data_IF_362949829632
#
_entry.id   IF_362949829632
#
_cell.length_a   1.000
_cell.length_b   1.000
_cell.length_c   1.000
_cell.angle_alpha   90.00
_cell.angle_beta   90.00
_cell.angle_gamma   90.00
#
_symmetry.space_group_name_H-M   'P 1'
#
loop_
_entity.id
_entity.type
_entity.pdbx_description
1 polymer ?
#
# COMPACT_ATOMS: atom_id res chain seq x y z
N UNK A 1 -32.26 15.91 -15.24
CA UNK A 1 -32.31 16.97 -13.85
C UNK A 1 -32.43 15.50 -12.76
N UNK A 2 -31.21 14.83 -12.37
CA UNK A 2 -31.31 13.82 -11.57
C UNK A 2 -29.87 13.87 -11.01
N UNK A 3 -29.06 15.17 -10.27
CA UNK A 3 -28.14 15.33 -9.48
C UNK A 3 -28.06 16.13 -8.02
N UNK A 4 -28.43 15.05 -7.17
CA UNK A 4 -27.80 15.86 -6.09
C UNK A 4 -27.93 14.70 -5.33
N UNK A 5 -26.59 14.42 -4.34
CA UNK A 5 -26.27 13.88 -3.30
C UNK A 5 -25.08 12.96 -3.21
N UNK A 6 -24.14 12.99 -3.97
CA UNK A 6 -23.31 12.16 -3.20
C UNK A 6 -22.22 12.81 -2.89
N UNK A 7 -21.72 13.75 -1.45
CA UNK A 7 -21.03 14.78 -0.31
C UNK A 7 -19.74 13.66 -0.21
N UNK A 8 -18.86 14.02 0.48
CA UNK A 8 -18.17 12.65 0.72
C UNK A 8 -18.15 13.26 2.42
N UNK A 9 -18.62 11.91 3.20
CA UNK A 9 -18.33 12.12 4.78
C UNK A 9 -17.53 12.96 5.48
N UNK A 10 -15.84 12.57 4.68
CA UNK A 10 -14.83 13.47 5.67
C UNK A 10 -15.01 14.92 5.88
N UNK A 11 -16.72 15.64 5.52
CA UNK A 11 -16.48 17.36 5.58
C UNK A 11 -17.23 17.03 6.99
N UNK A 12 -17.97 16.11 7.18
CA UNK A 12 -18.86 16.39 8.16
C UNK A 12 -17.81 15.75 10.10
N UNK A 13 -16.87 14.98 9.61
CA UNK A 13 -16.07 14.67 10.63
C UNK A 13 -15.76 15.74 11.15
N UNK A 14 -14.86 16.65 10.31
CA UNK A 14 -14.03 17.72 10.76
C UNK A 14 -14.61 19.11 11.35
N UNK A 15 -15.69 19.56 10.63
CA UNK A 15 -16.58 20.46 11.26
C UNK A 15 -17.27 20.39 12.32
N UNK A 16 -17.79 19.37 12.83
CA UNK A 16 -18.40 18.24 14.09
C UNK A 16 -16.87 18.55 15.34
N UNK A 17 -15.92 18.17 14.68
CA UNK A 17 -14.36 18.74 15.78
C UNK A 17 -13.85 20.18 15.91
N UNK A 18 -14.43 20.60 15.14
CA UNK A 18 -14.09 22.02 14.61
C UNK A 18 -15.00 23.26 15.54
N UNK A 19 -16.22 22.30 15.91
CA UNK A 19 -17.18 23.53 16.07
C UNK A 19 -17.30 22.94 18.15
N UNK A 20 -16.97 22.04 18.66
CA UNK A 20 -16.67 21.41 19.70
C UNK A 20 -15.13 22.14 20.64
N UNK A 21 -14.31 23.29 20.22
CA UNK A 21 -13.03 23.62 20.86
C UNK A 21 -13.55 24.79 20.88
N UNK A 22 -14.57 25.86 20.20
CA UNK A 22 -15.38 27.13 20.12
C UNK A 22 -15.78 27.89 21.58
N UNK A 23 -16.10 26.35 22.17
CA UNK A 23 -16.88 26.73 23.56
C UNK A 23 -16.57 26.61 24.65
N UNK A 24 -15.37 27.40 25.37
CA UNK A 24 -14.22 27.40 26.62
C UNK A 24 -14.16 28.53 26.47
N UNK A 25 -13.96 29.33 26.80
CA UNK A 25 -13.06 31.06 27.10
C UNK A 25 -14.52 31.44 28.18
N UNK A 26 -14.45 30.80 29.30
CA UNK A 26 -14.85 31.69 30.52
C UNK A 26 -13.75 31.76 31.76
N UNK A 27 -13.04 32.38 31.80
CA UNK A 27 -12.53 33.46 32.93
C UNK A 27 -12.16 32.82 34.52
N UNK A 28 -10.42 32.75 34.29
CA UNK A 28 -9.92 32.38 35.51
C UNK A 28 -9.36 34.04 35.72
N UNK A 29 -9.96 34.90 36.82
CA UNK A 29 -9.36 35.80 37.17
C UNK A 29 -7.96 35.05 38.35
N UNK A 30 -7.02 34.99 37.84
CA UNK A 30 -5.76 34.69 39.10
C UNK A 30 -4.50 35.67 39.10
N UNK A 31 -4.40 36.44 40.16
CA UNK A 31 -3.78 37.64 40.52
C UNK A 31 -2.08 36.84 39.99
N UNK A 32 -1.41 37.66 39.16
CA UNK A 32 -0.53 37.30 39.11
C UNK A 32 0.63 38.52 39.11
N UNK A 33 2.05 37.61 39.99
CA UNK A 33 3.31 38.41 40.71
C UNK A 33 3.88 38.37 39.34
N UNK A 34 4.85 39.51 39.75
CA UNK A 34 6.10 39.62 38.18
C UNK A 34 6.88 39.11 38.51
N UNK A 35 7.44 37.88 37.23
CA UNK A 35 8.70 37.88 36.34
C UNK A 35 8.87 36.28 36.42
N UNK A 36 8.11 36.05 35.18
CA UNK A 36 8.52 34.77 34.26
C UNK A 36 8.05 34.67 32.71
N UNK A 37 8.70 34.50 32.04
CA UNK A 37 8.67 34.69 30.17
C UNK A 37 7.48 33.81 29.85
N UNK A 38 6.39 34.01 29.66
CA UNK A 38 5.16 32.93 29.49
C UNK A 38 5.69 31.86 28.46
N UNK A 39 5.45 30.56 28.13
CA UNK A 39 5.67 29.64 27.74
C UNK A 39 4.03 29.82 26.46
N UNK A 40 3.34 30.88 26.83
CA UNK A 40 2.15 30.49 25.96
C UNK A 40 2.55 31.13 24.53
N UNK A 41 3.30 32.23 23.85
CA UNK A 41 4.00 32.60 22.31
C UNK A 41 4.39 31.48 21.43
N UNK A 42 5.05 30.64 22.13
CA UNK A 42 5.68 29.43 21.69
C UNK A 42 5.04 28.81 21.07
N UNK A 43 3.43 27.85 22.06
CA UNK A 43 2.34 27.25 21.79
C UNK A 43 1.80 27.51 20.40
N UNK A 44 1.60 29.22 20.38
CA UNK A 44 0.70 29.50 19.73
C UNK A 44 1.48 29.95 18.09
N UNK A 45 2.83 30.00 17.94
CA UNK A 45 3.68 30.07 16.86
C UNK A 45 3.17 28.90 16.22
N UNK A 46 3.82 27.49 17.53
CA UNK A 46 3.55 26.16 16.60
C UNK A 46 2.28 25.79 16.22
N UNK A 47 1.08 26.40 17.05
CA UNK A 47 -0.27 26.06 16.37
C UNK A 47 -0.42 26.93 14.73
N UNK A 48 -0.06 27.89 14.47
CA UNK A 48 0.45 28.82 13.23
C UNK A 48 0.93 27.84 12.21
N UNK A 49 2.21 27.34 12.57
CA UNK A 49 3.07 26.38 11.59
C UNK A 49 2.10 24.82 11.43
N UNK A 50 1.65 24.09 12.22
CA UNK A 50 1.00 23.26 12.03
C UNK A 50 -0.39 23.59 10.62
N UNK A 51 -1.03 24.94 11.02
CA UNK A 51 -2.24 25.12 10.50
C UNK A 51 -1.59 25.73 8.90
N UNK A 52 -0.68 26.06 8.69
CA UNK A 52 0.54 26.08 7.63
C UNK A 52 1.19 24.88 6.77
N UNK A 53 1.68 23.73 7.99
CA UNK A 53 2.20 22.76 7.05
C UNK A 53 0.34 21.77 6.50
N UNK A 54 -0.30 21.88 7.43
CA UNK A 54 -1.65 21.30 6.68
C UNK A 54 -2.37 21.86 5.74
N UNK A 55 -2.26 23.27 5.48
CA UNK A 55 -2.73 23.57 4.20
C UNK A 55 -1.62 23.45 2.69
N UNK A 56 -0.81 23.31 3.05
CA UNK A 56 0.16 22.59 2.21
C UNK A 56 -0.12 21.29 2.10
N UNK A 57 -0.28 20.39 2.92
CA UNK A 57 -0.33 19.13 2.44
C UNK A 57 -2.00 19.05 2.06
N UNK A 58 -3.02 19.87 2.39
CA UNK A 58 -4.06 19.65 1.56
C UNK A 58 -4.47 20.13 0.03
N UNK A 59 -3.02 21.47 -0.17
CA UNK A 59 -2.85 21.91 -1.43
C UNK A 59 -2.00 20.99 -1.87
N UNK A 60 -0.95 20.07 -2.01
CA UNK A 60 -0.60 18.82 -2.56
C UNK A 60 -1.52 17.58 -3.18
N UNK A 61 -2.49 17.55 -2.14
CA UNK A 61 -3.13 16.53 -1.84
C UNK A 61 -4.14 16.87 -3.07
N UNK A 62 -4.39 18.00 -3.02
CA UNK A 62 -5.61 18.34 -4.23
C UNK A 62 -4.66 18.61 -5.74
N UNK A 63 -3.36 18.99 -6.00
CA UNK A 63 -2.77 18.76 -7.12
C UNK A 63 -2.63 17.34 -7.77
N UNK A 64 -2.34 16.20 -6.34
CA UNK A 64 -1.69 14.87 -6.78
C UNK A 64 -3.26 14.30 -7.03
N UNK A 65 -4.44 14.66 -6.82
CA UNK A 65 -5.92 14.42 -7.23
C UNK A 65 -5.98 14.57 -9.07
N UNK A 66 -5.76 16.27 -9.10
CA UNK A 66 -5.89 17.00 -9.90
C UNK A 66 -5.19 15.89 -11.28
N UNK A 67 -3.82 15.86 -11.24
CA UNK A 67 -3.00 14.71 -12.10
C UNK A 67 -3.96 13.76 -12.21
N UNK A 68 -4.12 12.55 -11.17
CA UNK A 68 -5.03 11.84 -11.43
C UNK A 68 -6.10 11.77 -12.12
N UNK A 69 -6.87 12.68 -11.98
CA UNK A 69 -7.73 12.89 -13.04
C UNK A 69 -7.21 13.59 -14.13
N UNK A 70 -6.39 14.49 -14.85
CA UNK A 70 -5.96 14.54 -15.79
C UNK A 70 -5.42 13.19 -16.39
N UNK A 71 -4.67 12.28 -15.60
CA UNK A 71 -4.40 11.20 -16.90
C UNK A 71 -5.52 10.24 -17.13
N UNK A 72 -6.30 10.34 -16.27
CA UNK A 72 -7.83 9.52 -16.61
C UNK A 72 -8.63 10.37 -17.81
N UNK A 73 -8.44 11.75 -17.19
CA UNK A 73 -9.23 12.31 -18.98
C UNK A 73 -8.72 12.18 -20.33
N UNK A 74 -6.69 11.98 -20.25
CA UNK A 74 -5.81 12.14 -21.25
C UNK A 74 -6.36 10.51 -22.02
N UNK A 75 -6.59 9.53 -20.99
CA UNK A 75 -6.73 7.85 -21.30
C UNK A 75 -8.21 8.20 -21.91
N UNK A 76 -9.07 8.79 -21.28
CA UNK A 76 -9.99 8.33 -22.49
C UNK A 76 -10.37 9.45 -23.31
N UNK A 77 -9.61 10.05 -23.84
CA UNK A 77 -9.42 10.95 -24.77
C UNK A 77 -8.59 10.38 -26.09
N UNK A 78 -7.83 9.44 -25.77
CA UNK A 78 -6.89 8.17 -26.20
C UNK A 78 -7.98 7.40 -26.58
N UNK A 79 -8.76 7.04 -25.55
CA UNK A 79 -9.83 5.68 -25.84
C UNK A 79 -11.01 6.10 -27.04
N UNK A 80 -11.37 7.96 -27.20
CA UNK A 80 -12.60 8.31 -27.62
C UNK A 80 -12.12 8.86 -28.95
N UNK A 81 -10.85 8.66 -29.11
CA UNK A 81 -10.13 9.32 -30.75
C UNK A 81 -10.76 7.56 -31.68
N UNK A 82 -11.97 7.91 -32.70
CA UNK A 82 -11.55 6.82 -33.93
C UNK A 82 -11.03 6.50 -34.59
N UNK A 83 -10.16 5.23 -34.87
CA UNK A 83 -9.21 4.96 -35.84
C UNK A 83 -9.44 5.70 -37.03
N UNK A 84 -8.87 6.71 -37.66
CA UNK A 84 -8.97 7.45 -38.83
C UNK A 84 -8.58 5.80 -40.07
N UNK A 85 -8.92 5.02 -40.71
CA UNK A 85 -8.44 4.39 -41.54
C UNK A 85 -8.39 5.29 -42.47
N UNK A 86 -7.63 5.80 -43.33
CA UNK A 86 -7.30 6.08 -44.48
C UNK A 86 -7.86 4.93 -46.01
N UNK A 87 -8.70 4.95 -46.20
CA UNK A 87 -9.20 3.98 -47.47
C UNK A 87 -9.62 4.67 -48.75
N UNK A 88 -8.70 4.72 -49.69
CA UNK A 88 -9.39 4.90 -51.04
C UNK A 88 -8.69 3.67 -51.65
N UNK A 89 -10.48 3.14 -52.48
CA UNK A 89 -10.14 2.19 -53.85
C UNK A 89 -11.67 2.03 -54.15
N UNK A 90 -11.49 2.36 -55.48
CA UNK A 90 -12.62 2.08 -56.71
C UNK A 90 -13.45 0.94 -56.26
N UNK A 91 -14.72 1.44 -56.83
CA UNK A 91 -15.85 0.33 -56.80
C UNK A 91 -15.73 -0.62 -57.86
N UNK A 92 -16.79 -1.57 -57.88
CA UNK A 92 -17.60 -2.52 -58.73
C UNK A 92 -16.51 -3.77 -59.32
N UNK A 93 -18.12 -4.76 -59.36
CA UNK A 93 -18.33 -6.20 -60.12
C UNK A 93 -17.47 -7.13 -59.73
N UNK A 94 -17.98 -8.19 -59.29
CA UNK A 94 -18.49 -9.37 -60.16
C UNK A 94 -18.09 -10.52 -59.10
N UNK A 95 -19.14 -11.93 -58.60
CA UNK A 95 -19.56 -13.12 -59.08
C UNK A 95 -18.46 -13.66 -58.32
N UNK A 96 -19.29 -15.54 -57.75
CA UNK A 96 -19.38 -16.48 -57.52
C UNK A 96 -18.64 -17.26 -56.94
N UNK A 97 -19.66 -17.67 -56.04
CA UNK A 97 -20.05 -19.69 -55.95
C UNK A 97 -18.98 -19.95 -54.93
N UNK A 98 -18.90 -21.12 -53.67
CA UNK A 98 -18.79 -22.36 -53.13
C UNK A 98 -17.23 -22.73 -52.68
N UNK A 99 -17.01 -22.85 -51.63
CA UNK A 99 -17.24 -23.55 -50.69
C UNK A 99 -16.70 -23.85 -49.48
N UNK A 100 -17.48 -24.11 -48.40
CA UNK A 100 -16.93 -25.01 -46.93
C UNK A 100 -16.20 -26.04 -46.84
N UNK A 101 -15.80 -26.68 -45.37
CA UNK A 101 -15.77 -25.83 -44.41
C UNK A 101 -14.46 -26.71 -43.70
N UNK A 102 -13.87 -25.49 -42.46
CA UNK A 102 -13.67 -26.28 -40.81
C UNK A 102 -12.66 -25.32 -39.84
N UNK A 103 -13.08 -25.58 -38.83
CA UNK A 103 -12.28 -25.13 -37.29
C UNK A 103 -11.99 -23.68 -37.20
N UNK A 104 -11.96 -23.78 -35.67
CA UNK A 104 -11.70 -24.29 -34.69
C UNK A 104 -12.46 -23.30 -33.69
N UNK A 105 -13.05 -23.57 -32.34
CA UNK A 105 -13.29 -23.12 -30.87
C UNK A 105 -12.79 -21.74 -31.14
N UNK A 106 -13.39 -20.99 -30.23
CA UNK A 106 -13.92 -20.60 -28.66
C UNK A 106 -13.54 -19.90 -27.64
N UNK A 107 -14.23 -19.61 -26.91
CA UNK A 107 -14.62 -18.86 -25.69
C UNK A 107 -15.55 -17.81 -25.57
N UNK A 108 -16.82 -18.51 -24.68
CA UNK A 108 -18.12 -17.39 -24.57
C UNK A 108 -17.33 -16.62 -23.33
N UNK A 109 -17.90 -15.19 -23.13
CA UNK A 109 -18.44 -14.24 -21.78
C UNK A 109 -19.13 -14.58 -21.25
N UNK A 110 -19.57 -14.77 -20.10
CA UNK A 110 -20.61 -14.36 -18.93
C UNK A 110 -20.50 -14.77 -18.19
N UNK A 111 -20.22 -13.57 -17.14
CA UNK A 111 -20.36 -13.44 -15.41
C UNK A 111 -21.57 -13.41 -15.32
N UNK A 112 -21.94 -14.21 -14.06
CA UNK A 112 -23.48 -14.10 -13.62
C UNK A 112 -23.64 -13.61 -12.24
N UNK A 113 -23.73 -12.55 -11.39
CA UNK A 113 -23.58 -12.33 -9.90
C UNK A 113 -24.62 -13.52 -9.34
N UNK A 114 -24.23 -13.83 -7.69
CA UNK A 114 -25.37 -13.81 -6.72
C UNK A 114 -24.91 -14.13 -5.83
N UNK A 115 -24.91 -13.79 -4.60
CA UNK A 115 -25.72 -14.17 -3.59
C UNK A 115 -24.80 -15.49 -2.27
N UNK A 116 -24.55 -15.17 -1.32
CA UNK A 116 -24.55 -15.58 0.41
C UNK A 116 -25.36 -16.83 0.40
N UNK A 117 -24.81 -17.86 1.18
CA UNK A 117 -25.97 -18.78 2.54
C UNK A 117 -25.04 -19.40 3.29
N UNK A 118 -25.02 -19.05 4.87
CA UNK A 118 -24.63 -19.96 5.36
C UNK A 118 -25.20 -21.10 5.75
N UNK A 119 -24.73 -22.63 6.45
CA UNK A 119 -25.06 -22.76 7.79
C UNK A 119 -23.44 -24.35 7.66
N UNK A 120 -23.40 -24.06 8.65
CA UNK A 120 -22.76 -25.35 9.95
C UNK A 120 -22.53 -26.93 8.86
N UNK A 121 -21.75 -27.83 9.43
CA UNK A 121 -21.15 -28.74 10.36
C UNK A 121 -20.15 -29.64 10.25
N UNK A 122 -19.68 -29.70 11.26
CA UNK A 122 -17.99 -30.99 10.91
C UNK A 122 -18.74 -32.49 10.78
N UNK A 123 -17.48 -33.30 11.70
CA UNK A 123 -15.78 -33.35 11.51
C UNK A 123 -15.40 -34.52 11.70
N UNK A 124 -14.26 -34.88 11.56
CA UNK A 124 -13.31 -36.38 11.60
C UNK A 124 -11.69 -35.98 10.83
N UNK A 125 -11.35 -36.58 11.57
CA UNK A 125 -10.20 -37.29 12.69
C UNK A 125 -9.38 -37.42 12.96
N UNK A 126 -8.75 -37.76 14.32
CA UNK A 126 -7.54 -38.37 14.71
C UNK A 126 -5.93 -38.85 14.22
N UNK A 127 -5.41 -37.96 15.02
CA UNK A 127 -4.04 -38.88 15.29
C UNK A 127 -3.95 -39.09 16.86
N UNK A 128 -3.62 -39.90 17.56
CA UNK A 128 -3.51 -40.57 19.00
C UNK A 128 -2.01 -40.44 18.35
N UNK A 129 -1.20 -40.14 19.99
CA UNK A 129 -0.14 -41.45 20.44
C UNK A 129 -0.34 -40.99 22.05
N UNK A 130 -0.37 -42.53 22.81
CA UNK A 130 -0.16 -42.32 24.06
C UNK A 130 0.81 -43.62 24.64
N UNK A 131 1.35 -43.08 25.62
CA UNK A 131 1.81 -43.94 26.80
C UNK A 131 2.29 -42.90 27.66
N UNK A 132 1.71 -42.97 28.84
CA UNK A 132 1.71 -43.27 30.33
C UNK A 132 3.32 -43.46 31.19
N UNK A 133 2.96 -43.70 32.20
CA UNK A 133 2.63 -43.38 33.30
C UNK A 133 3.28 -43.76 34.41
N UNK A 134 2.92 -43.26 36.01
CA UNK A 134 3.16 -43.93 37.34
C UNK A 134 4.23 -42.62 38.14
N UNK A 135 4.82 -42.83 39.28
CA UNK A 135 3.64 -42.10 40.28
C UNK A 135 4.76 -42.16 41.56
N UNK A 136 4.20 -41.06 42.67
CA UNK A 136 3.88 -41.47 43.83
C UNK A 136 4.04 -39.78 44.39
N UNK A 137 3.28 -39.36 45.02
CA UNK A 137 2.26 -39.96 45.76
C UNK A 137 1.65 -38.90 47.07
N UNK A 138 0.65 -39.36 47.34
CA UNK A 138 -0.11 -39.39 48.40
C UNK A 138 -0.55 -37.47 48.78
N UNK A 139 -1.84 -37.37 48.72
CA UNK A 139 -2.72 -37.30 49.83
C UNK A 139 -2.38 -36.19 51.07
N UNK A 140 -3.49 -35.30 51.49
CA UNK A 140 -4.74 -34.82 51.29
C UNK A 140 -5.27 -33.55 52.43
N UNK A 141 -6.18 -33.00 51.79
CA UNK A 141 -7.21 -32.24 52.61
C UNK A 141 -6.67 -30.81 53.61
N UNK A 142 -7.68 -30.37 53.24
CA UNK A 142 -8.05 -28.88 54.06
C UNK A 142 -7.88 -27.51 54.47
N UNK A 143 -9.34 -26.62 54.35
CA UNK A 143 -9.74 -25.52 54.84
C UNK A 143 -9.10 -24.15 54.07
N UNK A 144 -9.54 -23.53 53.81
CA UNK A 144 -9.83 -21.77 53.35
C UNK A 144 -9.26 -21.38 54.97
N UNK A 145 -8.71 -20.23 54.89
CA UNK A 145 -8.49 -19.38 55.76
C UNK A 145 -8.21 -18.04 54.94
N UNK A 146 -8.96 -17.51 55.44
CA UNK A 146 -8.99 -15.72 54.91
C UNK A 146 -7.81 -15.34 55.31
N UNK A 147 -6.87 -14.75 53.99
CA UNK A 147 -5.20 -14.22 54.08
C UNK A 147 -6.22 -12.55 53.89
N UNK A 148 -6.15 -11.86 54.87
CA UNK A 148 -5.70 -10.33 55.23
C UNK A 148 -4.68 -9.95 54.15
N UNK A 149 -5.26 -9.30 52.99
CA UNK A 149 -3.83 -8.67 52.62
C UNK A 149 -3.14 -7.56 53.51
N UNK A 150 -1.99 -7.81 53.51
CA UNK A 150 -0.79 -7.18 54.10
C UNK A 150 -0.66 -5.73 53.55
N UNK A 151 -1.29 -4.82 53.30
CA UNK A 151 -0.98 -3.47 53.31
C UNK A 151 0.68 -3.61 53.33
N UNK A 152 1.31 -3.26 52.20
CA UNK A 152 2.66 -2.66 52.13
C UNK A 152 2.44 -1.03 52.41
N UNK A 153 2.95 -0.96 53.35
CA UNK A 153 3.08 0.73 53.46
C UNK A 153 4.13 0.82 53.09
N UNK A 154 3.90 2.32 51.49
CA UNK A 154 4.53 2.40 50.73
C UNK A 154 6.04 3.44 51.91
N UNK A 155 6.90 3.41 51.20
CA UNK A 155 8.39 3.63 51.60
C UNK A 155 8.68 5.05 51.46
N UNK A 156 7.75 5.93 51.92
CA UNK A 156 7.71 7.20 51.51
C UNK A 156 6.97 8.46 52.75
N UNK A 157 7.41 8.06 54.03
CA UNK A 157 7.15 9.16 54.66
C UNK A 157 8.28 9.05 55.89
N UNK A 158 8.86 10.15 56.18
CA UNK A 158 10.58 10.43 56.91
C UNK A 158 9.55 10.63 58.52
N UNK A 159 9.94 9.62 59.10
CA UNK A 159 9.54 9.20 60.30
C UNK A 159 10.48 9.98 60.94
N UNK A 160 10.84 10.71 62.06
CA UNK A 160 12.05 10.92 62.66
C UNK A 160 12.46 9.81 63.77
N UNK A 161 14.11 9.27 63.65
CA UNK A 161 14.18 8.42 64.32
C UNK A 161 14.08 8.48 65.36
N UNK A 162 13.58 8.85 66.32
CA UNK A 162 13.49 9.43 67.92
C UNK A 162 12.10 8.82 68.31
N UNK A 163 11.35 7.90 67.85
CA UNK A 163 9.70 7.36 68.26
C UNK A 163 9.90 5.81 68.52
N UNK A 164 11.47 5.49 67.43
CA UNK A 164 11.11 3.31 67.78
C UNK A 164 11.15 2.98 69.83
N UNK A 165 10.93 4.03 70.53
CA UNK A 165 11.16 3.69 71.86
C UNK A 165 9.88 4.09 72.66
N UNK A 166 8.93 4.09 71.76
CA UNK A 166 7.45 4.16 72.48
C UNK A 166 6.98 3.09 72.02
N UNK A 167 6.54 1.75 73.11
CA UNK A 167 6.03 0.81 73.53
C UNK A 167 4.55 1.33 74.20
N UNK A 168 4.08 1.36 73.69
CA UNK A 168 1.94 1.42 74.66
C UNK A 168 2.39 0.79 75.57
N UNK A 169 2.75 -0.62 75.49
CA UNK A 169 2.63 -1.89 76.60
C UNK A 169 3.44 -1.21 78.14
N UNK A 170 5.03 -0.69 77.65
CA UNK A 170 5.76 -0.08 78.67
C UNK A 170 4.78 0.99 79.23
N UNK A 171 4.42 1.85 78.35
CA UNK A 171 3.24 3.07 79.00
C UNK A 171 1.99 2.51 79.94
N UNK A 172 1.47 2.05 79.50
CA UNK A 172 0.49 1.00 80.17
C UNK A 172 0.95 0.46 81.36
N UNK A 173 2.28 -0.67 81.40
CA UNK A 173 2.72 -1.05 82.78
C UNK A 173 3.02 -0.01 83.41
N UNK A 174 3.58 1.13 83.43
CA UNK A 174 3.92 2.81 84.23
C UNK A 174 3.12 3.05 84.48
N UNK A 175 1.52 2.95 84.16
CA UNK A 175 0.52 3.85 84.41
C UNK A 175 0.33 2.86 85.38
N UNK A 176 -0.23 1.58 85.53
CA UNK A 176 -0.71 0.28 86.25
C UNK A 176 0.06 0.23 87.70
N UNK A 177 1.63 0.51 87.18
CA UNK A 177 2.49 0.78 88.02
C UNK A 177 2.57 1.74 89.37
N UNK A 178 2.47 2.84 88.77
CA UNK A 178 1.69 4.19 89.19
C UNK A 178 0.63 3.88 90.00
N UNK A 179 -0.48 3.47 90.07
CA UNK A 179 -1.78 3.30 90.42
C UNK A 179 -1.52 2.49 91.52
N UNK A 180 -0.77 1.44 91.53
CA UNK A 180 -0.59 0.44 92.95
C UNK A 180 0.21 0.99 93.79
N UNK A 181 1.39 2.03 93.13
CA UNK A 181 1.90 2.76 94.39
C UNK A 181 1.78 4.33 94.66
N UNK A 182 0.85 4.85 94.16
CA UNK A 182 0.18 5.60 94.72
C UNK A 182 -1.19 5.18 95.47
N UNK A 183 -1.18 4.70 96.49
CA UNK A 183 -2.41 4.63 97.30
C UNK A 183 -2.97 6.05 97.60
N UNK A 184 -4.43 5.97 96.86
CA UNK A 184 -4.95 6.88 97.60
C UNK A 184 -4.98 7.68 98.58
N UNK A 185 -4.99 9.50 98.13
CA UNK A 185 -5.01 9.73 99.43
C UNK A 185 -6.29 9.65 99.64
N UNK A 186 -7.34 8.69 100.83
CA UNK A 186 -8.01 9.06 101.28
C UNK A 186 -7.87 10.63 102.29
N UNK A 187 -8.30 11.46 101.19
CA UNK A 187 -8.40 13.02 101.88
C UNK A 187 -9.59 12.80 102.60
N UNK A 188 -9.14 12.66 104.06
CA UNK A 188 -10.05 12.73 104.92
C UNK A 188 -10.81 14.21 105.24
N UNK A 189 -11.97 14.00 104.75
CA UNK A 189 -12.88 15.25 104.37
C UNK A 189 -13.67 15.71 105.53
N UNK A 190 -12.87 15.38 106.58
CA UNK A 190 -13.23 16.24 107.86
C UNK A 190 -12.38 16.83 108.82
N UNK A 191 -11.46 17.92 108.05
CA UNK A 191 -10.63 19.04 108.10
C UNK A 191 -10.71 20.10 107.76
N UNK A 192 -12.15 20.81 108.23
CA UNK A 192 -11.80 22.05 107.50
C UNK A 192 -13.17 22.59 108.27
N UNK A 193 -13.60 22.23 109.80
CA UNK A 193 -14.62 23.10 110.28
C UNK A 193 -13.95 22.79 112.12
N UNK A 194 -12.18 23.55 111.78
CA UNK A 194 -11.62 23.08 113.68
C UNK A 194 -10.74 24.57 113.97
N UNK A 195 -11.40 25.61 113.36
CA UNK A 195 -10.10 26.70 113.72
C UNK A 195 -10.98 28.44 113.86
N UNK A 196 -12.24 28.41 113.34
CA UNK A 196 -12.42 29.97 114.08
C UNK A 196 -13.50 29.86 115.54
N UNK A 197 -13.11 29.87 116.36
CA UNK A 197 -13.02 29.31 118.41
C UNK A 197 -14.53 30.93 117.91
N UNK A 198 -15.32 30.34 118.76
CA UNK A 198 -16.33 30.80 119.84
C UNK A 198 -16.23 32.15 120.19
N UNK A 199 -16.01 33.35 119.43
CA UNK A 199 -15.86 34.63 120.36
C UNK A 199 -16.29 35.67 119.19
N UNK A 200 -17.10 35.24 118.05
CA UNK A 200 -17.81 35.72 116.77
C UNK A 200 -19.51 34.99 117.18
N UNK A 201 -20.15 36.42 117.16
CA UNK A 201 -21.37 36.11 117.74
C UNK A 201 -22.63 35.20 116.10
N UNK A 202 -23.65 34.60 116.82
CA UNK A 202 -24.12 33.31 115.63
C UNK A 202 -24.31 34.29 114.21
N UNK A 203 -24.42 35.69 114.39
CA UNK A 203 -24.79 36.36 113.63
C UNK A 203 -23.72 37.08 112.40
N UNK A 204 -22.73 36.42 112.77
CA UNK A 204 -21.56 36.56 112.17
C UNK A 204 -21.06 35.19 111.53
N UNK A 205 -21.48 34.16 112.32
CA UNK A 205 -21.16 32.94 111.59
C UNK A 205 -22.10 32.93 110.21
N UNK A 206 -23.94 33.18 110.80
CA UNK A 206 -24.45 33.02 109.75
C UNK A 206 -24.36 33.89 108.22
N UNK A 207 -23.71 34.72 108.58
CA UNK A 207 -23.03 35.86 107.34
C UNK A 207 -22.05 35.26 106.62
N UNK A 208 -21.36 34.69 107.15
CA UNK A 208 -20.30 34.17 106.21
C UNK A 208 -20.44 32.74 105.57
N UNK A 209 -20.99 31.95 106.38
CA UNK A 209 -22.11 30.61 105.60
C UNK A 209 -22.31 30.93 104.74
N UNK A 210 -23.61 32.14 104.31
CA UNK A 210 -24.27 32.81 103.36
C UNK A 210 -23.69 33.08 102.08
N UNK A 211 -22.06 33.81 102.67
CA UNK A 211 -21.45 34.10 101.97
C UNK A 211 -20.32 32.62 100.74
N UNK A 212 -20.50 31.83 101.53
CA UNK A 212 -19.29 30.87 101.30
C UNK A 212 -20.47 30.07 100.39
N UNK A 213 -21.76 29.97 100.67
CA UNK A 213 -22.85 29.20 100.06
C UNK A 213 -23.02 30.20 98.63
N UNK A 214 -22.88 31.41 98.71
CA UNK A 214 -22.72 32.22 97.50
C UNK A 214 -21.85 32.34 97.03
N UNK A 215 -20.36 32.05 97.02
CA UNK A 215 -19.52 31.74 96.48
C UNK A 215 -19.22 31.01 95.82
N UNK A 216 -19.56 29.65 96.49
CA UNK A 216 -20.32 27.99 95.90
C UNK A 216 -21.05 28.41 94.82
N UNK A 217 -22.38 28.96 95.01
CA UNK A 217 -23.28 29.18 93.77
C UNK A 217 -23.03 29.60 92.61
N UNK A 218 -22.17 30.62 92.79
CA UNK A 218 -21.27 31.48 91.63
C UNK A 218 -20.79 30.91 90.64
N UNK A 219 -19.34 29.99 91.83
CA UNK A 219 -18.15 28.67 90.99
C UNK A 219 -19.15 27.85 90.40
N UNK A 220 -20.26 26.94 91.09
CA UNK A 220 -21.36 26.15 89.90
C UNK A 220 -21.70 26.91 88.98
N UNK A 221 -22.22 27.76 89.47
CA UNK A 221 -22.67 28.64 87.85
C UNK A 221 -22.15 28.62 86.84
N UNK A 222 -20.83 28.84 87.58
CA UNK A 222 -19.53 28.83 86.54
C UNK A 222 -18.98 28.07 85.56
N UNK A 223 -19.49 26.90 86.63
CA UNK A 223 -18.83 25.56 85.82
C UNK A 223 -20.07 24.74 84.88
N UNK A 224 -21.12 25.86 85.33
CA UNK A 224 -22.38 25.04 84.15
C UNK A 224 -21.79 25.99 83.00
N UNK A 225 -21.59 27.20 83.15
CA UNK A 225 -21.60 27.88 81.47
C UNK A 225 -20.42 27.32 80.69
N UNK A 226 -19.40 26.98 81.59
CA UNK A 226 -17.96 26.07 80.93
C UNK A 226 -18.82 24.93 80.62
N UNK A 227 -19.21 24.34 80.95
CA UNK A 227 -19.48 23.03 80.46
C UNK A 227 -20.36 23.01 79.59
N UNK A 228 -21.88 23.73 79.69
CA UNK A 228 -22.38 24.63 78.31
C UNK A 228 -21.53 24.71 76.93
N UNK A 229 -20.67 26.26 76.84
CA UNK A 229 -19.87 26.28 76.30
C UNK A 229 -19.00 24.85 75.53
N UNK A 230 -18.17 23.96 76.29
CA UNK A 230 -17.72 23.09 76.10
C UNK A 230 -18.56 22.20 75.01
N UNK A 231 -19.98 21.90 75.52
CA UNK A 231 -20.83 21.10 74.69
C UNK A 231 -21.22 21.74 73.27
N UNK A 232 -21.00 23.08 73.39
CA UNK A 232 -21.44 23.99 71.93
C UNK A 232 -20.18 23.27 71.12
N UNK A 233 -19.23 23.68 71.48
CA UNK A 233 -18.11 23.27 70.77
C UNK A 233 -17.65 22.07 70.42
N UNK A 234 -18.06 21.05 71.43
CA UNK A 234 -18.60 20.00 70.86
C UNK A 234 -19.06 19.41 69.89
N UNK A 235 -20.59 20.02 69.90
CA UNK A 235 -21.64 19.90 68.67
C UNK A 235 -20.78 20.25 67.02
N UNK A 236 -20.10 21.87 67.52
CA UNK A 236 -19.79 21.66 66.53
C UNK A 236 -18.66 21.20 65.99
N UNK A 237 -17.83 21.13 66.69
CA UNK A 237 -16.44 19.83 66.41
C UNK A 237 -17.24 18.40 65.62
N UNK A 238 -17.91 18.20 66.18
CA UNK A 238 -18.69 16.82 65.40
C UNK A 238 -19.38 17.37 64.06
N UNK A 239 -19.95 18.23 63.66
CA UNK A 239 -20.74 18.87 62.65
C UNK A 239 -19.74 19.14 61.66
N UNK A 240 -18.28 19.56 62.50
CA UNK A 240 -17.52 19.59 61.43
C UNK A 240 -16.57 18.39 61.01
N UNK A 241 -16.39 17.21 61.95
CA UNK A 241 -16.19 16.18 61.36
C UNK A 241 -17.24 14.87 60.54
N UNK A 242 -18.48 15.17 60.71
CA UNK A 242 -19.32 14.80 60.08
C UNK A 242 -19.23 15.57 58.32
N UNK A 243 -19.53 17.13 58.39
CA UNK A 243 -18.91 17.66 56.92
C UNK A 243 -17.67 17.22 56.04
N UNK A 244 -16.60 16.77 56.68
CA UNK A 244 -15.39 16.10 56.67
C UNK A 244 -15.26 14.47 55.62
N UNK A 245 -15.84 13.91 56.74
CA UNK A 245 -16.27 12.53 56.71
C UNK A 245 -17.43 12.54 54.99
N UNK A 246 -18.36 13.39 54.94
CA UNK A 246 -18.85 13.86 53.98
C UNK A 246 -18.35 13.84 52.37
N UNK A 247 -17.00 14.72 52.92
CA UNK A 247 -16.40 15.22 51.71
C UNK A 247 -15.35 14.59 51.38
N UNK A 248 -14.67 13.51 52.33
CA UNK A 248 -14.03 12.81 51.94
C UNK A 248 -14.87 11.52 51.37
N UNK A 249 -15.87 10.98 51.17
CA UNK A 249 -16.90 10.01 50.43
C UNK A 249 -17.03 10.38 49.61
N UNK A 250 -17.20 11.82 49.21
CA UNK A 250 -17.70 12.19 47.60
C UNK A 250 -16.51 12.78 47.30
N UNK A 251 -14.96 12.61 47.56
CA UNK A 251 -13.71 12.66 46.96
C UNK A 251 -13.23 11.50 46.51
N UNK A 252 -13.71 10.59 47.08
CA UNK A 252 -13.50 9.02 46.56
C UNK A 252 -14.72 8.51 45.88
N UNK A 253 -15.44 9.49 45.97
CA UNK A 253 -16.21 8.56 44.81
C UNK A 253 -16.11 9.35 43.47
N UNK A 254 -15.16 10.88 43.52
CA UNK A 254 -14.63 11.21 42.20
C UNK A 254 -13.18 10.59 41.75
N UNK A 255 -12.20 10.20 42.80
CA UNK A 255 -11.30 9.79 42.66
C UNK A 255 -11.10 8.34 41.60
N UNK A 256 -12.44 7.30 42.38
CA UNK A 256 -13.11 6.36 41.36
C UNK A 256 -13.31 6.22 40.26
N UNK A 257 -14.16 7.58 40.03
CA UNK A 257 -14.85 7.47 38.47
C UNK A 257 -13.65 7.94 37.67
N UNK A 258 -12.58 8.84 37.84
CA UNK A 258 -11.78 9.37 37.27
C UNK A 258 -10.57 8.54 37.03
N UNK A 259 -10.60 6.88 37.94
CA UNK A 259 -9.59 6.29 37.64
C UNK A 259 -10.29 5.23 36.67
N UNK A 260 -11.10 4.75 36.56
CA UNK A 260 -12.21 3.74 35.80
C UNK A 260 -12.07 4.73 33.94
N UNK A 261 -12.30 6.14 34.08
CA UNK A 261 -12.07 6.85 32.89
C UNK A 261 -10.52 6.18 32.61
N UNK A 262 -9.17 6.79 33.52
CA UNK A 262 -8.14 5.80 32.94
C UNK A 262 -7.78 4.93 32.66
N UNK A 263 -8.26 3.86 33.05
CA UNK A 263 -7.94 2.60 32.31
C UNK A 263 -9.09 2.80 31.37
N UNK A 264 -10.14 3.16 31.14
CA UNK A 264 -10.67 2.88 29.68
C UNK A 264 -9.87 3.65 28.37
N UNK A 265 -9.28 4.92 28.78
CA UNK A 265 -8.70 5.92 27.91
C UNK A 265 -6.74 4.89 27.29
N UNK A 266 -6.77 4.70 28.60
CA UNK A 266 -5.34 3.52 28.35
C UNK A 266 -5.61 2.07 27.75
N UNK A 267 -6.73 1.50 28.19
CA UNK A 267 -7.38 0.26 26.76
C UNK A 267 -7.82 1.23 25.34
N UNK A 268 -8.34 2.23 25.18
CA UNK A 268 -8.26 2.80 23.73
C UNK A 268 -6.93 2.85 23.40
N UNK A 269 -6.17 3.72 23.92
CA UNK A 269 -5.02 3.81 23.52
C UNK A 269 -4.28 2.81 23.08
N UNK A 270 -4.09 1.39 23.53
CA UNK A 270 -3.51 0.28 23.70
C UNK A 270 -4.02 -0.06 22.33
N UNK A 271 -5.42 0.17 21.90
CA UNK A 271 -6.23 -0.75 20.96
C UNK A 271 -5.92 0.33 19.58
N UNK A 272 -5.80 1.56 20.01
CA UNK A 272 -5.44 2.08 18.21
C UNK A 272 -3.99 2.12 18.74
N UNK A 273 -3.18 2.07 19.29
CA UNK A 273 -1.64 1.57 19.18
C UNK A 273 -1.39 0.32 18.09
N UNK A 274 -2.01 -0.98 18.89
CA UNK A 274 -2.38 -2.63 18.32
C UNK A 274 -2.28 -2.46 16.53
N UNK A 275 -3.61 -1.43 16.24
CA UNK A 275 -4.08 -0.82 14.71
C UNK A 275 -2.67 -0.15 14.34
N UNK A 276 -2.24 0.68 14.67
CA UNK A 276 -0.96 1.23 14.47
C UNK A 276 -0.05 0.67 13.83
N UNK A 277 0.66 -0.29 14.70
CA UNK A 277 0.82 -1.20 14.64
C UNK A 277 0.93 -2.94 13.19
N UNK A 278 -0.32 -3.03 13.48
CA UNK A 278 -0.78 -3.99 12.39
C UNK A 278 -0.61 -3.05 11.37
N UNK A 279 -1.51 -1.72 10.84
CA UNK A 279 -1.14 -1.16 9.62
C UNK A 279 0.60 -0.81 9.28
N UNK A 280 1.37 -0.76 10.01
CA UNK A 280 3.11 -0.59 9.78
C UNK A 280 3.73 -1.64 9.48
N UNK A 281 3.24 -2.81 9.98
CA UNK A 281 3.67 -4.18 9.24
C UNK A 281 2.99 -4.17 7.57
N UNK A 282 2.09 -3.67 7.10
CA UNK A 282 0.88 -4.09 6.12
C UNK A 282 1.79 -2.83 5.38
N UNK A 283 2.23 -2.01 5.71
CA UNK A 283 2.84 -0.99 4.94
C UNK A 283 4.03 -1.48 4.52
N UNK A 284 4.72 -2.16 5.60
CA UNK A 284 6.66 -2.46 4.82
C UNK A 284 6.07 -3.83 3.98
N UNK A 285 4.87 -4.35 4.50
CA UNK A 285 4.85 -5.51 3.59
C UNK A 285 4.36 -5.70 1.99
N UNK A 286 3.68 -4.61 1.73
CA UNK A 286 3.37 -3.81 0.66
C UNK A 286 4.63 -2.92 0.30
N UNK A 287 5.31 -2.46 0.78
CA UNK A 287 6.31 -1.72 0.30
C UNK A 287 7.84 -2.90 -0.21
N UNK A 288 7.60 -3.75 -0.10
CA UNK A 288 8.37 -4.89 -0.28
C UNK A 288 7.94 -5.77 -1.20
N UNK A 289 6.85 -5.76 -1.28
CA UNK A 289 6.13 -6.65 -2.61
C UNK A 289 6.24 -5.43 -3.64
N UNK A 290 6.01 -4.43 -3.71
CA UNK A 290 6.84 -3.02 -4.55
C UNK A 290 8.10 -2.95 -4.96
N UNK A 291 8.71 -3.22 -4.13
CA UNK A 291 10.27 -3.42 -4.40
C UNK A 291 10.83 -4.87 -4.54
N UNK A 292 9.95 -6.13 -5.03
CA UNK A 292 10.06 -7.04 -5.25
C UNK A 292 9.76 -6.96 -7.42
N UNK A 293 8.23 -6.16 -6.95
CA UNK A 293 7.37 -6.28 -8.48
C UNK A 293 8.66 -5.29 -9.25
N UNK A 294 9.41 -4.18 -9.02
CA UNK A 294 9.78 -3.45 -9.83
C UNK A 294 11.24 -4.13 -9.72
N UNK A 295 11.67 -4.95 -9.17
CA UNK A 295 13.07 -5.65 -9.48
C UNK A 295 12.65 -6.63 -10.52
N UNK A 296 11.40 -7.29 -10.58
CA UNK A 296 10.89 -8.29 -11.59
C UNK A 296 10.29 -7.20 -13.07
N UNK A 297 10.17 -6.08 -13.17
CA UNK A 297 9.92 -5.46 -14.07
C UNK A 297 11.13 -5.08 -14.92
N UNK A 298 12.72 -4.31 -14.06
CA UNK A 298 13.51 -4.28 -14.39
C UNK A 298 14.09 -5.88 -15.54
N UNK A 299 13.85 -6.73 -14.91
CA UNK A 299 14.20 -8.12 -15.23
C UNK A 299 13.91 -8.24 -16.87
N UNK A 300 12.66 -8.33 -16.51
CA UNK A 300 11.44 -8.46 -17.81
C UNK A 300 11.68 -7.14 -19.25
N UNK A 301 12.00 -6.13 -18.75
CA UNK A 301 12.67 -5.16 -19.57
C UNK A 301 13.58 -5.37 -20.11
N UNK A 302 14.91 -5.58 -19.05
CA UNK A 302 16.39 -6.17 -19.80
C UNK A 302 16.11 -7.50 -20.92
N UNK A 303 15.13 -8.20 -20.51
CA UNK A 303 15.07 -9.73 -21.29
C UNK A 303 14.18 -9.25 -22.67
N UNK A 304 13.44 -8.36 -22.58
CA UNK A 304 12.40 -7.37 -23.70
C UNK A 304 13.23 -6.64 -24.58
N UNK A 305 14.42 -6.09 -24.21
CA UNK A 305 15.08 -5.56 -24.95
C UNK A 305 15.98 -6.05 -25.62
N UNK A 306 16.27 -7.82 -24.83
CA UNK A 306 17.14 -8.27 -25.61
C UNK A 306 16.66 -9.51 -26.78
N UNK A 307 15.32 -9.65 -26.34
CA UNK A 307 14.42 -9.84 -27.23
C UNK A 307 14.23 -9.43 -28.77
N UNK A 308 13.98 -8.31 -28.27
CA UNK A 308 14.21 -6.73 -29.35
C UNK A 308 14.86 -7.37 -30.34
N UNK A 309 16.11 -7.02 -29.96
CA UNK A 309 17.52 -6.87 -30.84
C UNK A 309 17.65 -7.93 -31.26
N UNK A 310 17.22 -9.12 -31.39
CA UNK A 310 17.50 -10.09 -31.67
C UNK A 310 16.23 -10.51 -33.00
N UNK A 311 15.36 -10.18 -33.13
CA UNK A 311 13.89 -9.33 -33.82
C UNK A 311 14.40 -8.53 -34.73
N UNK A 312 15.11 -7.46 -34.30
CA UNK A 312 15.66 -6.47 -35.41
C UNK A 312 16.89 -7.04 -36.48
N UNK A 313 17.31 -7.77 -35.71
CA UNK A 313 18.47 -7.99 -36.61
C UNK A 313 18.14 -9.41 -37.66
N UNK A 314 17.23 -10.37 -37.26
CA UNK A 314 16.36 -11.32 -37.82
C UNK A 314 15.28 -10.82 -38.89
N UNK A 315 15.03 -9.23 -38.83
CA UNK A 315 14.15 -8.67 -39.41
C UNK A 315 14.93 -8.26 -40.80
N UNK A 316 16.40 -7.59 -40.54
CA UNK A 316 17.24 -6.78 -41.36
C UNK A 316 17.92 -8.52 -42.02
N UNK A 317 18.00 -9.22 -41.65
CA UNK A 317 18.59 -10.33 -42.58
C UNK A 317 17.35 -10.93 -43.63
N UNK A 318 16.34 -10.90 -43.23
CA UNK A 318 15.27 -11.15 -43.95
C UNK A 318 14.90 -10.14 -45.31
N UNK A 319 15.06 -8.90 -44.63
CA UNK A 319 14.85 -7.81 -45.84
C UNK A 319 16.55 -7.35 -46.78
N UNK A 320 17.50 -8.38 -46.09
CA UNK A 320 18.27 -8.59 -46.98
C UNK A 320 18.36 -9.36 -48.18
N UNK A 321 17.90 -10.66 -47.24
CA UNK A 321 17.39 -11.91 -48.73
C UNK A 321 16.20 -11.93 -49.36
N UNK A 322 15.34 -10.81 -49.04
CA UNK A 322 14.40 -10.41 -49.85
C UNK A 322 15.32 -9.39 -50.95
N UNK A 323 15.83 -8.23 -51.03
CA UNK A 323 16.39 -7.71 -51.80
C UNK A 323 17.46 -8.89 -52.71
N UNK A 324 18.10 -9.27 -52.20
CA UNK A 324 19.01 -10.52 -52.82
C UNK A 324 18.05 -10.98 -54.05
N UNK A 325 16.97 -11.94 -53.57
CA UNK A 325 16.27 -12.68 -54.24
C UNK A 325 15.81 -11.76 -55.34
N UNK A 326 15.32 -10.35 -55.25
CA UNK A 326 14.84 -9.71 -55.94
C UNK A 326 15.70 -9.61 -57.36
N UNK A 327 16.75 -9.05 -56.75
CA UNK A 327 18.08 -8.71 -57.49
C UNK A 327 18.16 -9.80 -58.52
N UNK A 328 18.41 -11.21 -57.86
CA UNK A 328 18.56 -12.33 -58.93
C UNK A 328 17.58 -12.57 -59.77
N UNK A 329 16.31 -12.31 -59.24
CA UNK A 329 15.06 -12.47 -60.70
C UNK A 329 15.50 -11.65 -61.47
N UNK A 330 15.65 -10.01 -61.29
CA UNK A 330 15.98 -9.16 -62.62
C UNK A 330 17.03 -9.73 -63.37
N UNK A 331 18.27 -9.91 -62.64
CA UNK A 331 19.36 -10.47 -63.13
C UNK A 331 19.00 -12.09 -64.11
N UNK A 332 18.00 -12.80 -63.93
CA UNK A 332 17.40 -13.68 -65.01
C UNK A 332 16.59 -13.35 -65.68
N UNK A 333 15.86 -12.43 -65.76
CA UNK A 333 15.12 -12.05 -66.62
C UNK A 333 16.02 -11.40 -67.60
N UNK A 334 16.96 -10.31 -67.18
CA UNK A 334 17.88 -9.76 -68.09
C UNK A 334 18.77 -10.83 -68.85
N UNK A 335 19.55 -11.74 -68.35
CA UNK A 335 19.96 -12.47 -69.11
C UNK A 335 19.38 -13.35 -70.35
N UNK A 336 17.86 -13.67 -69.64
CA UNK A 336 16.81 -14.36 -70.75
C UNK A 336 16.63 -13.78 -71.21
N UNK A 337 16.72 -12.24 -71.70
CA UNK A 337 16.39 -11.03 -73.10
C UNK A 337 17.42 -10.82 -73.68
N UNK A 338 18.31 -11.09 -73.01
CA UNK A 338 19.85 -10.96 -73.74
C UNK A 338 19.93 -12.22 -74.36
N UNK A 339 19.50 -13.64 -74.01
CA UNK A 339 20.17 -14.83 -74.98
C UNK A 339 18.91 -14.60 -76.21
N UNK A 340 17.45 -14.64 -75.56
CA UNK A 340 16.26 -14.29 -76.70
C UNK A 340 16.59 -13.23 -78.08
N UNK A 341 17.64 -12.29 -77.58
CA UNK A 341 18.31 -11.37 -78.45
C UNK A 341 19.15 -12.00 -79.47
N UNK A 342 19.90 -12.59 -78.71
CA UNK A 342 21.27 -13.51 -79.42
C UNK A 342 20.74 -14.78 -79.89
N UNK A 343 19.57 -15.34 -79.88
CA UNK A 343 18.99 -16.36 -80.56
C UNK A 343 18.00 -16.22 -81.49
N UNK A 344 17.63 -14.74 -81.56
CA UNK A 344 16.94 -13.65 -82.88
C UNK A 344 18.00 -13.41 -83.49
N UNK A 345 19.00 -13.36 -83.27
CA UNK A 345 20.38 -12.70 -84.30
C UNK A 345 20.91 -13.93 -85.01
N UNK A 346 21.25 -15.04 -83.82
CA UNK A 346 21.74 -16.68 -84.85
C UNK A 346 20.54 -16.82 -85.71
N UNK A 347 19.40 -16.89 -85.59
CA UNK A 347 18.36 -17.57 -86.29
C UNK A 347 18.43 -16.44 -87.52
N UNK A 348 18.30 -15.24 -87.26
CA UNK A 348 18.32 -14.26 -88.99
C UNK A 348 19.61 -14.41 -89.48
N UNK A 349 20.37 -14.63 -89.14
CA UNK A 349 22.19 -15.10 -89.58
C UNK A 349 21.47 -16.51 -90.79
N UNK A 350 21.56 -17.57 -90.07
CA UNK A 350 20.96 -19.10 -90.11
C UNK A 350 20.35 -18.95 -91.32
N UNK A 351 18.97 -18.19 -91.57
CA UNK A 351 18.48 -18.30 -92.21
C UNK A 351 18.93 -17.01 -94.11
N UNK A 352 20.04 -16.15 -93.46
CA UNK A 352 20.65 -15.84 -94.79
C UNK A 352 21.61 -16.71 -94.90
N UNK A 353 22.55 -17.19 -94.27
CA UNK A 353 23.39 -18.51 -94.98
C UNK A 353 22.95 -19.67 -95.96
N UNK A 354 21.94 -19.90 -95.24
CA UNK A 354 20.98 -21.00 -95.82
C UNK A 354 20.98 -20.91 -97.25
N UNK A 355 20.34 -19.17 -96.99
CA UNK A 355 19.65 -18.42 -98.51
C UNK A 355 21.30 -18.23 -99.70
N UNK A 356 21.77 -18.21 -99.42
CA UNK A 356 23.14 -18.16 -100.17
C UNK A 356 23.46 -19.29 -100.14
N UNK A 357 23.35 -20.50 -99.27
CA UNK A 357 24.13 -21.66 -99.59
C UNK A 357 23.16 -21.85 -100.85
N UNK A 358 21.90 -22.13 -101.00
CA UNK A 358 20.92 -22.42 -101.83
C UNK A 358 21.18 -21.47 -103.27
N UNK A 359 21.31 -20.52 -103.11
CA UNK A 359 21.91 -19.40 -104.32
C UNK A 359 23.23 -20.08 -105.14
N UNK A 360 24.47 -20.47 -104.43
CA UNK A 360 25.11 -20.46 -104.64
C UNK A 360 25.10 -22.71 -105.14
N UNK A 361 24.41 -23.23 -104.47
CA UNK A 361 23.83 -25.03 -105.24
C UNK A 361 23.31 -24.17 -106.47
N UNK A 362 22.36 -23.58 -106.78
CA UNK A 362 21.63 -23.24 -107.83
C UNK A 362 23.15 -23.09 -108.55
N UNK A 363 24.09 -22.08 -108.49
CA UNK A 363 25.01 -21.52 -109.71
C UNK A 363 25.73 -22.89 -109.53
N UNK A 364 25.69 -23.48 -109.10
CA UNK A 364 26.81 -25.33 -109.39
C UNK A 364 26.17 -25.60 -110.07
N UNK A 365 24.18 -26.11 -110.18
CA UNK A 365 24.03 -26.93 -110.98
C UNK A 365 24.18 -26.34 -112.55
N UNK A 366 24.12 -24.78 -112.35
CA UNK A 366 24.05 -24.52 -113.74
C UNK A 366 25.05 -24.39 -114.77
N UNK A 367 26.41 -24.03 -113.85
CA UNK A 367 27.57 -24.60 -114.26
C UNK A 367 28.23 -26.48 -114.59
N UNK A 368 27.52 -26.72 -114.15
CA UNK A 368 27.37 -27.92 -114.30
C UNK A 368 26.24 -28.40 -115.68
N UNK A 369 25.32 -28.26 -115.85
CA UNK A 369 24.91 -27.85 -117.41
C UNK A 369 25.65 -26.78 -118.28
N UNK A 370 26.38 -26.35 -118.37
CA UNK A 370 26.78 -25.24 -119.16
C UNK A 370 27.89 -26.29 -119.66
N UNK A 371 28.66 -26.92 -118.57
CA UNK A 371 29.86 -27.58 -119.27
C UNK A 371 29.48 -28.90 -119.88
N UNK A 372 27.98 -29.54 -119.63
CA UNK A 372 27.43 -30.43 -120.66
C UNK A 372 27.18 -30.19 -121.94
N UNK A 373 27.00 -28.68 -121.80
CA UNK A 373 26.53 -28.47 -123.59
C UNK A 373 27.85 -27.93 -124.29
N UNK A 374 28.86 -26.94 -123.37
CA UNK A 374 29.91 -27.20 -123.84
C UNK A 374 30.75 -28.51 -124.51
N UNK A 375 30.76 -29.22 -123.34
CA UNK A 375 31.28 -30.62 -124.04
C UNK A 375 30.74 -30.90 -125.18
N UNK A 376 29.35 -30.99 -125.42
CA UNK A 376 28.51 -31.38 -126.81
C UNK A 376 28.95 -30.77 -127.87
N UNK A 377 28.63 -29.06 -127.64
CA UNK A 377 29.35 -28.44 -128.55
C UNK A 377 30.96 -28.62 -128.68
N UNK A 378 32.23 -29.33 -128.51
CA UNK A 378 33.45 -28.98 -128.14
C UNK A 378 33.05 -30.57 -129.62
N UNK A 379 32.65 -31.13 -128.95
CA UNK A 379 32.15 -32.98 -130.24
C UNK A 379 31.81 -32.73 -131.06
N UNK A 380 30.77 -31.79 -131.09
CA UNK A 380 30.08 -31.14 -132.94
C UNK A 380 31.37 -30.49 -133.44
N UNK A 381 32.01 -29.71 -132.92
CA UNK A 381 32.99 -28.52 -133.79
C UNK A 381 34.10 -29.48 -134.28
N UNK A 382 34.81 -30.46 -133.25
CA UNK A 382 35.79 -31.62 -133.75
C UNK A 382 35.52 -32.66 -134.54
N UNK A 383 34.36 -32.99 -134.46
CA UNK A 383 33.35 -34.12 -135.59
C UNK A 383 33.50 -33.23 -136.85
N UNK A 384 32.91 -32.06 -137.15
CA UNK A 384 32.86 -30.61 -138.60
C UNK A 384 34.20 -31.11 -138.61
N UNK A 385 35.26 -30.97 -137.57
CA UNK A 385 36.70 -30.55 -138.09
C UNK A 385 37.02 -31.65 -139.03
N UNK A 386 36.79 -32.75 -138.31
CA UNK A 386 37.09 -34.07 -138.97
C UNK A 386 36.70 -34.45 -140.61
N UNK A 387 35.36 -33.92 -140.59
CA UNK A 387 35.17 -34.27 -142.09
C UNK A 387 35.15 -33.09 -142.98
N UNK A 388 35.37 -31.84 -142.46
CA UNK A 388 36.58 -30.54 -143.36
C UNK A 388 37.42 -31.19 -143.75
N UNK A 389 38.17 -32.03 -142.92
CA UNK A 389 39.21 -32.53 -143.41
C UNK A 389 39.33 -33.49 -144.25
N UNK A 390 38.53 -34.44 -143.88
CA UNK A 390 38.19 -35.65 -144.77
C UNK A 390 37.87 -34.97 -146.45
N UNK A 391 37.39 -34.31 -146.25
CA UNK A 391 36.53 -33.08 -147.87
C UNK A 391 37.78 -33.00 -147.90
N UNK A 392 38.61 -32.06 -147.81
CA UNK A 392 39.88 -31.31 -147.94
C UNK A 392 40.99 -32.34 -148.60
N UNK A 393 41.52 -33.84 -147.93
CA UNK A 393 42.05 -34.66 -148.60
C UNK A 393 41.00 -35.62 -149.74
N UNK A 394 39.87 -35.46 -149.80
CA UNK A 394 39.11 -35.71 -150.99
C UNK A 394 39.21 -35.01 -152.21
N UNK A 395 39.44 -33.93 -151.94
CA UNK A 395 39.21 -32.58 -152.62
C UNK A 395 40.88 -32.65 -153.63
N UNK A 396 41.65 -32.73 -152.43
CA UNK A 396 43.45 -32.94 -153.06
C UNK A 396 43.52 -33.91 -153.68
N UNK A 397 42.78 -35.19 -153.74
CA UNK A 397 42.82 -36.66 -154.68
C UNK A 397 42.09 -36.17 -155.79
N UNK A 398 40.98 -35.35 -155.77
CA UNK A 398 40.65 -35.00 -157.13
C UNK A 398 41.65 -34.21 -158.03
N UNK A 399 42.56 -32.97 -157.58
CA UNK A 399 43.29 -32.19 -157.87
C UNK A 399 45.01 -32.80 -158.64
N UNK A 400 44.61 -34.25 -157.64
CA UNK A 400 45.80 -35.09 -158.21
C UNK A 400 45.86 -35.71 -159.70
N UNK A 401 44.36 -35.70 -160.09
CA UNK A 401 43.72 -36.47 -161.48
C UNK A 401 44.22 -35.61 -162.47
N UNK A 402 44.64 -34.10 -162.15
CA UNK A 402 44.58 -33.08 -163.75
C UNK A 402 45.80 -32.58 -163.59
N UNK A 403 47.12 -33.81 -163.93
CA UNK A 403 48.61 -33.42 -164.28
C UNK A 403 48.55 -34.20 -165.72
#
# INVERSE_FOLDING_TARGET
MVDLARKPVVAWVTASLSQKMAGRSLGFRGRSVPGTPLPSLDLLAQEQEYKRLNAELEAKTADLVRQAEEAIRDQQEVQSRPFSTQNKSYGAEDSGSIRDPLSYEGIVHLHSETKLKNKNTGPINKVQNKLQSANKGRKANSSVKLKYCNVQTASDVAIPEDFSDFSLAKTISKIEGQLEEEGLPEHTDDEIFSGVSKDIGTKAQIRFLKAKLHVMREELDNVVCECNKKEDDIQDLKSQVKNFEEDGARQQRTINIQQSQIEKYKNLFEDANKKCDGLQQQLSSVERELENKERLQKQAATSRSATEVRLNRALEEVEKYKLELSKLKQNNKDIANEEHKKIEVLKSENKKLEKQKEELMIGFKKQLKLIDVLKRQKMHIEAAKMLSFTEEEFMKALEWGNS
#
